data_IF_030552857366
#
_entry.id   IF_030552857366
#
_cell.length_a   1.000
_cell.length_b   1.000
_cell.length_c   1.000
_cell.angle_alpha   90.00
_cell.angle_beta   90.00
_cell.angle_gamma   90.00
#
_symmetry.space_group_name_H-M   'P 1'
#
loop_
_entity.id
_entity.type
_entity.pdbx_description
1 polymer ?
#
# COMPACT_ATOMS: atom_id res chain seq x y z
N UNK A 1 -11.00 -13.85 54.22
CA UNK A 1 -10.87 -12.98 52.95
C UNK A 1 -9.40 -13.09 52.07
N UNK A 2 -9.57 -13.11 51.12
CA UNK A 2 -8.78 -12.49 49.91
C UNK A 2 -7.65 -13.59 49.26
N UNK A 3 -8.31 -14.22 48.07
CA UNK A 3 -7.40 -14.73 47.04
C UNK A 3 -7.20 -13.52 46.07
N UNK A 4 -6.38 -13.15 44.86
CA UNK A 4 -5.63 -13.81 44.13
C UNK A 4 -4.52 -13.71 43.77
N UNK A 5 -3.65 -14.22 43.56
CA UNK A 5 -2.17 -13.95 42.91
C UNK A 5 -1.93 -14.84 41.74
N UNK A 6 -2.56 -14.41 40.57
CA UNK A 6 -2.24 -15.37 39.00
C UNK A 6 -2.16 -14.02 37.95
N UNK A 7 -1.05 -13.05 37.84
CA UNK A 7 -1.18 -11.64 36.96
C UNK A 7 0.12 -11.78 36.32
N UNK A 8 1.02 -13.04 36.02
CA UNK A 8 2.18 -12.85 35.15
C UNK A 8 2.44 -13.90 34.27
N UNK A 9 1.61 -14.30 33.57
CA UNK A 9 1.55 -14.89 32.56
C UNK A 9 0.35 -14.02 30.99
N UNK A 10 0.26 -13.13 31.02
CA UNK A 10 -0.02 -12.86 30.09
C UNK A 10 0.11 -11.65 29.11
N UNK A 11 1.66 -11.12 29.82
CA UNK A 11 2.38 -9.68 29.15
C UNK A 11 3.30 -10.37 28.34
N UNK A 12 3.87 -11.18 28.04
CA UNK A 12 4.96 -11.73 27.10
C UNK A 12 4.58 -12.05 25.36
N UNK A 13 2.81 -12.52 25.50
CA UNK A 13 2.72 -12.43 23.86
C UNK A 13 2.04 -11.45 23.22
N UNK A 14 2.51 -9.96 23.70
CA UNK A 14 2.22 -9.13 23.07
C UNK A 14 3.12 -8.68 22.20
N UNK A 15 4.36 -9.11 22.82
CA UNK A 15 5.73 -8.74 21.69
C UNK A 15 6.07 -9.21 20.81
N UNK A 16 5.19 -10.46 20.43
CA UNK A 16 5.87 -11.28 19.33
C UNK A 16 4.40 -10.57 17.83
N UNK A 17 3.83 -9.66 18.44
CA UNK A 17 2.98 -9.29 16.40
C UNK A 17 3.97 -8.34 16.14
N UNK A 18 4.55 -7.91 16.46
CA UNK A 18 5.42 -6.72 15.42
C UNK A 18 6.69 -7.10 14.99
N UNK A 19 7.32 -8.16 15.07
CA UNK A 19 8.36 -8.44 14.03
C UNK A 19 8.07 -9.21 12.57
N UNK A 20 6.88 -9.82 12.07
CA UNK A 20 6.80 -10.09 11.07
C UNK A 20 5.76 -8.93 10.18
N UNK A 21 5.46 -7.95 10.31
CA UNK A 21 4.70 -6.50 10.08
C UNK A 21 5.30 -5.96 9.47
N UNK A 22 6.52 -5.53 9.52
CA UNK A 22 7.47 -4.23 9.03
C UNK A 22 8.46 -4.48 7.97
N UNK A 23 8.66 -5.98 7.37
CA UNK A 23 9.76 -5.50 6.40
C UNK A 23 9.17 -5.14 4.96
N UNK A 24 7.95 -4.97 4.78
CA UNK A 24 7.25 -5.10 3.38
C UNK A 24 6.53 -3.91 3.57
N UNK A 25 6.57 -3.38 4.57
CA UNK A 25 6.31 -1.60 4.59
C UNK A 25 7.35 -0.98 4.71
N UNK A 26 8.24 -1.44 5.75
CA UNK A 26 9.85 -0.49 5.16
C UNK A 26 10.14 -0.57 3.87
N UNK A 27 10.17 -1.21 3.00
CA UNK A 27 10.58 -1.29 1.77
C UNK A 27 9.45 -0.04 0.38
N UNK A 28 8.11 -0.32 1.36
CA UNK A 28 6.89 0.24 0.58
C UNK A 28 7.25 1.76 0.99
N UNK A 29 7.70 2.30 1.87
CA UNK A 29 7.54 3.35 2.42
C UNK A 29 8.76 4.78 1.77
N UNK A 30 8.65 5.81 0.97
CA UNK A 30 8.68 6.12 0.22
C UNK A 30 7.96 6.73 -0.93
N UNK A 31 8.55 7.74 -1.68
CA UNK A 31 7.89 8.30 -3.17
C UNK A 31 7.86 7.13 -3.96
N UNK A 32 7.15 7.08 -4.97
CA UNK A 32 7.01 6.19 -6.26
C UNK A 32 6.58 6.84 -7.17
N UNK A 33 6.94 6.75 -8.24
CA UNK A 33 6.85 7.88 -9.93
C UNK A 33 6.31 6.10 -10.81
N UNK A 34 4.89 6.56 -11.28
CA UNK A 34 4.31 5.56 -12.39
C UNK A 34 5.87 5.37 -13.93
N UNK A 35 6.14 4.64 -14.42
CA UNK A 35 6.97 4.49 -15.56
C UNK A 35 6.08 3.19 -16.13
N UNK A 36 5.56 2.57 -15.98
CA UNK A 36 4.93 1.64 -16.96
C UNK A 36 3.30 1.64 -16.81
N UNK A 37 1.99 1.55 -17.83
CA UNK A 37 0.87 1.00 -18.20
C UNK A 37 0.41 0.24 -18.49
N UNK A 38 0.16 -0.92 -18.34
CA UNK A 38 -0.36 -2.20 -19.11
C UNK A 38 -1.96 -2.17 -19.27
N UNK A 39 -2.70 -1.31 -20.13
CA UNK A 39 -4.33 -1.71 -19.49
C UNK A 39 -4.86 -3.12 -20.32
N UNK A 40 -5.54 -3.45 -18.97
CA UNK A 40 -6.26 -5.21 -19.06
C UNK A 40 -7.73 -4.65 -19.93
N UNK A 41 -8.34 -3.85 -19.82
CA UNK A 41 -9.32 -3.13 -19.96
C UNK A 41 -9.71 -2.14 -21.60
N UNK A 42 -10.28 -1.57 -21.55
CA UNK A 42 -10.28 -0.47 -23.00
C UNK A 42 -10.26 1.23 -22.04
N UNK A 43 -8.93 1.40 -21.22
CA UNK A 43 -8.16 2.51 -21.40
C UNK A 43 -7.57 3.79 -22.49
N UNK A 44 -8.45 4.42 -22.17
CA UNK A 44 -7.99 5.89 -23.13
C UNK A 44 -6.49 5.87 -23.53
N UNK A 45 -6.00 6.25 -24.95
CA UNK A 45 -4.89 6.62 -24.76
C UNK A 45 -4.53 7.77 -24.20
N UNK A 46 -5.33 8.83 -23.99
CA UNK A 46 -5.02 10.19 -23.05
C UNK A 46 -4.71 9.36 -21.71
N UNK A 47 -5.32 8.90 -20.93
CA UNK A 47 -5.61 8.56 -19.47
C UNK A 47 -4.41 7.72 -19.46
N UNK A 48 -3.77 6.90 -20.39
CA UNK A 48 -2.70 6.51 -20.04
C UNK A 48 -1.09 7.11 -20.09
N UNK A 49 -1.25 8.18 -21.16
CA UNK A 49 -0.56 9.10 -20.97
C UNK A 49 -0.30 10.20 -19.71
N UNK A 50 -1.58 10.30 -19.43
CA UNK A 50 -1.75 11.06 -17.80
C UNK A 50 -0.90 10.36 -17.04
N UNK A 51 -1.43 9.02 -16.86
CA UNK A 51 -0.96 8.19 -15.92
C UNK A 51 0.58 8.19 -15.85
N UNK A 52 1.11 8.11 -17.11
CA UNK A 52 2.85 8.40 -17.37
C UNK A 52 3.53 9.30 -16.64
N UNK A 53 2.36 10.74 -17.19
CA UNK A 53 2.77 12.24 -17.30
C UNK A 53 3.49 12.62 -15.29
N UNK A 54 1.99 11.66 -15.05
CA UNK A 54 1.59 12.46 -13.56
C UNK A 54 1.53 11.65 -12.15
N UNK A 55 1.63 10.35 -12.55
CA UNK A 55 1.36 9.63 -11.73
C UNK A 55 2.04 9.50 -10.59
N UNK A 56 2.11 9.29 -9.51
CA UNK A 56 2.93 9.28 -8.09
C UNK A 56 2.33 8.31 -7.05
N UNK A 57 3.19 7.96 -6.40
CA UNK A 57 2.47 7.58 -4.72
C UNK A 57 3.20 7.91 -3.95
N UNK A 58 3.40 8.51 -2.85
CA UNK A 58 4.05 7.99 -1.55
C UNK A 58 3.32 7.81 -0.16
N UNK A 59 4.10 6.60 0.38
CA UNK A 59 3.91 5.88 0.89
C UNK A 59 4.41 6.42 2.79
N UNK A 60 3.84 6.85 3.45
CA UNK A 60 4.40 6.77 4.84
C UNK A 60 4.52 6.17 5.73
N UNK A 61 5.43 6.47 6.18
CA UNK A 61 5.49 5.71 7.87
C UNK A 61 4.40 5.26 9.11
N UNK A 62 3.89 6.40 9.07
CA UNK A 62 2.52 6.00 9.62
C UNK A 62 0.85 6.08 9.30
N UNK A 63 1.17 4.76 7.98
CA UNK A 63 0.50 4.67 7.25
C UNK A 63 -0.75 5.10 6.40
N UNK A 64 -0.35 6.96 5.73
CA UNK A 64 -0.40 7.24 4.83
C UNK A 64 -0.46 7.23 3.71
N UNK A 65 -0.83 7.99 2.70
CA UNK A 65 -0.79 7.43 1.22
C UNK A 65 -1.34 8.60 0.47
N UNK A 66 -0.48 9.65 -0.30
CA UNK A 66 -0.73 10.24 -1.54
C UNK A 66 -0.35 10.21 -2.23
N UNK A 67 -1.22 10.93 -3.55
CA UNK A 67 -0.47 10.90 -4.57
C UNK A 67 -1.34 11.12 -6.02
N UNK A 68 -1.07 10.47 -7.23
CA UNK A 68 -2.32 10.65 -8.60
C UNK A 68 -1.91 9.10 -8.99
N UNK A 69 -2.89 8.03 -9.46
CA UNK A 69 -3.12 7.72 -10.29
C UNK A 69 -3.73 7.82 -11.56
N UNK A 70 -5.03 7.58 -11.49
CA UNK A 70 -6.51 8.20 -12.26
C UNK A 70 -7.04 9.47 -11.40
N UNK A 71 -6.84 9.56 -10.15
CA UNK A 71 -7.50 10.83 -9.48
C UNK A 71 -6.29 11.06 -8.69
N UNK A 72 -6.34 12.12 -7.91
CA UNK A 72 -5.83 12.19 -7.01
C UNK A 72 -5.66 12.01 -5.52
N UNK A 73 -4.85 11.23 -4.27
CA UNK A 73 -5.17 11.24 -3.61
C UNK A 73 -4.47 11.93 -2.75
N UNK A 74 -5.71 12.54 -1.34
CA UNK A 74 -4.41 13.50 -0.81
C UNK A 74 -4.76 13.41 0.79
N UNK A 75 -5.82 12.20 1.01
CA UNK A 75 -5.69 11.82 2.36
C UNK A 75 -5.86 10.13 2.24
N UNK A 76 -5.22 9.76 1.69
CA UNK A 76 -5.26 8.41 1.58
C UNK A 76 -4.72 7.50 2.82
N UNK A 77 -5.29 6.12 3.24
CA UNK A 77 -4.90 5.21 4.89
C UNK A 77 -4.49 4.06 3.27
N UNK A 78 -3.73 3.76 3.57
CA UNK A 78 -3.26 2.20 3.25
C UNK A 78 -3.02 0.92 3.87
N UNK A 79 -3.03 -0.51 3.28
CA UNK A 79 -2.73 -1.87 4.15
C UNK A 79 -2.62 -2.86 3.37
N UNK A 80 -1.21 -3.13 4.00
CA UNK A 80 -0.81 -4.21 3.28
C UNK A 80 -1.06 -5.68 3.75
N UNK A 81 -1.50 -6.61 3.22
CA UNK A 81 -2.71 -7.86 3.47
C UNK A 81 -1.53 -9.10 2.57
N UNK A 82 -2.00 -9.66 3.32
CA UNK A 82 -1.92 -11.45 2.58
C UNK A 82 -0.25 -11.27 2.23
N UNK A 83 0.62 -11.21 3.49
CA UNK A 83 2.28 -10.86 3.70
C UNK A 83 2.72 -10.25 2.51
N UNK A 84 2.14 -8.69 2.06
CA UNK A 84 2.29 -7.84 1.03
C UNK A 84 2.05 -7.99 -0.58
N UNK A 85 1.45 -9.42 -0.54
CA UNK A 85 0.97 -9.35 -2.19
C UNK A 85 -0.31 -8.61 -2.24
N UNK A 86 -1.36 -7.88 -1.53
CA UNK A 86 -2.68 -7.19 -1.21
C UNK A 86 -2.31 -6.06 -0.37
N UNK A 87 -2.47 -4.90 -1.78
CA UNK A 87 -2.42 -3.51 -1.56
C UNK A 87 -3.68 -2.60 -1.04
N UNK A 88 -3.89 -2.34 -0.26
CA UNK A 88 -5.65 -1.82 -0.13
C UNK A 88 -5.23 -0.20 0.31
N UNK A 89 -5.73 0.72 -0.90
CA UNK A 89 -5.66 2.02 -0.77
C UNK A 89 -7.20 2.35 -0.80
N UNK A 90 -7.16 3.44 0.40
CA UNK A 90 -8.69 3.65 0.82
C UNK A 90 -8.45 5.26 1.34
N UNK A 91 -9.16 5.92 0.51
CA UNK A 91 -9.75 7.71 0.87
C UNK A 91 -11.04 7.11 2.01
N UNK A 92 -11.41 8.41 3.00
CA UNK A 92 -12.31 9.12 4.27
C UNK A 92 -13.22 8.17 3.32
N UNK A 93 -13.76 8.75 1.85
CA UNK A 93 -15.09 8.59 1.34
C UNK A 93 -14.47 8.12 0.36
N UNK A 94 -14.05 7.29 0.08
CA UNK A 94 -14.13 6.49 -1.38
C UNK A 94 -14.11 4.99 -1.37
N UNK A 95 -14.00 4.56 -2.35
CA UNK A 95 -14.21 2.61 -2.90
C UNK A 95 -12.53 2.56 -2.70
N UNK A 96 -12.46 1.76 -1.36
CA UNK A 96 -11.01 0.73 -1.50
C UNK A 96 -10.48 0.21 -2.77
N UNK A 97 -9.59 0.91 -3.24
CA UNK A 97 -8.60 0.54 -4.33
C UNK A 97 -7.85 -0.82 -3.98
N UNK A 98 -8.47 -1.77 -4.54
CA UNK A 98 -7.51 -3.22 -3.92
C UNK A 98 -6.62 -3.61 -4.91
N UNK A 99 -5.71 -3.95 -5.20
CA UNK A 99 -4.59 -3.68 -5.91
C UNK A 99 -3.18 -5.61 -5.27
N UNK A 100 -3.54 -6.25 -6.30
CA UNK A 100 -2.57 -7.31 -6.15
C UNK A 100 -1.31 -6.48 -6.04
N UNK A 101 -0.02 -7.35 -5.40
CA UNK A 101 1.20 -5.98 -5.04
C UNK A 101 1.98 -6.96 -5.19
N UNK A 102 3.08 -6.41 -5.68
CA UNK A 102 4.72 -6.88 -5.69
C UNK A 102 5.60 -5.86 -5.25
N UNK A 103 6.34 -6.38 -4.12
CA UNK A 103 7.07 -4.45 -3.33
C UNK A 103 8.57 -5.09 -3.46
N UNK A 104 9.03 -4.77 -4.48
CA UNK A 104 10.90 -4.91 -4.16
C UNK A 104 11.47 -3.29 -3.75
N UNK A 105 12.73 -3.21 -3.60
CA UNK A 105 13.54 -1.80 -2.99
C UNK A 105 13.18 -1.22 -4.02
N UNK A 106 13.53 -1.10 -5.38
CA UNK A 106 13.00 -0.06 -6.00
C UNK A 106 11.60 -0.26 -7.23
N UNK A 107 11.30 -1.54 -7.19
CA UNK A 107 10.08 -1.48 -8.05
C UNK A 107 8.89 -1.78 -7.23
N UNK A 108 8.14 -1.13 -7.43
CA UNK A 108 6.47 -1.32 -6.93
C UNK A 108 5.24 -1.93 -8.10
N UNK A 109 5.02 -2.81 -8.41
CA UNK A 109 3.94 -3.72 -9.16
C UNK A 109 2.69 -3.30 -8.42
N UNK A 110 1.56 -3.39 -8.84
CA UNK A 110 0.16 -2.32 -8.77
C UNK A 110 -0.90 -2.93 -9.74
N UNK A 111 -1.59 -4.80 -9.60
CA UNK A 111 -2.39 -5.17 -10.28
C UNK A 111 -3.74 -5.10 -10.26
N UNK A 112 -4.22 -4.61 -11.07
CA UNK A 112 -5.81 -3.99 -10.66
C UNK A 112 -6.70 -5.00 -11.76
N UNK A 113 -7.96 -4.94 -11.65
CA UNK A 113 -8.92 -5.44 -12.46
C UNK A 113 -8.58 -4.78 -13.72
N UNK A 114 -8.73 -3.75 -13.59
CA UNK A 114 -8.49 -2.29 -14.77
C UNK A 114 -7.15 -2.57 -15.73
N UNK A 115 -5.89 -2.42 -14.98
CA UNK A 115 -4.98 -2.13 -15.55
C UNK A 115 -3.43 -2.50 -14.00
N UNK A 116 -2.51 -3.00 -15.02
CA UNK A 116 -1.08 -3.14 -14.16
C UNK A 116 -0.35 -1.70 -14.32
N UNK A 117 -0.22 -1.34 -13.38
CA UNK A 117 0.89 -0.42 -13.32
C UNK A 117 2.25 -0.95 -12.24
N UNK A 118 3.40 -0.20 -13.00
CA UNK A 118 4.76 -0.35 -12.41
C UNK A 118 5.02 0.91 -12.52
N UNK A 119 5.68 1.29 -10.61
CA UNK A 119 6.26 2.26 -10.05
C UNK A 119 7.79 2.08 -9.93
N UNK A 120 8.74 2.79 -10.18
CA UNK A 120 10.10 3.18 -9.64
C UNK A 120 10.42 4.30 -8.30
N UNK A 121 11.09 3.52 -7.33
CA UNK A 121 11.58 4.34 -6.14
C UNK A 121 11.79 5.80 -6.91
N UNK A 122 11.88 6.78 -6.21
CA UNK A 122 12.16 7.99 -6.21
C UNK A 122 12.86 9.03 -5.18
#
# INVERSE_FOLDING_TARGET
MKKPFLYTFSLALLSLMFLSFNKNRDNLVGSWKITKVEPKTAVSQTAKNDILSHGSLTFTDDGFVRGRILQDINNGTFALTKKGKSLVIKEDTGTPYNCQSIINEDELVLDTKQMTVTLTKI
#
